data_IF_367823945726
#
_entry.id   IF_367823945726
#
_cell.length_a   1.000
_cell.length_b   1.000
_cell.length_c   1.000
_cell.angle_alpha   90.00
_cell.angle_beta   90.00
_cell.angle_gamma   90.00
#
_symmetry.space_group_name_H-M   'P 1'
#
loop_
_entity.id
_entity.type
_entity.pdbx_description
1 polymer ?
#
# COMPACT_ATOMS: atom_id res chain seq x y z
N UNK A 1 16.79 -12.41 8.79
CA UNK A 1 16.43 -12.52 7.51
C UNK A 1 15.88 -13.92 6.86
N UNK A 2 14.93 -14.27 6.20
CA UNK A 2 14.39 -15.09 5.93
C UNK A 2 14.71 -15.74 4.43
N UNK A 3 15.60 -14.89 3.75
CA UNK A 3 16.49 -15.49 2.39
C UNK A 3 15.25 -15.04 0.84
N UNK A 4 13.75 -15.71 1.48
CA UNK A 4 12.81 -15.79 0.82
C UNK A 4 12.34 -14.86 -0.72
N UNK A 5 12.00 -15.35 -1.63
CA UNK A 5 11.51 -14.68 -3.05
C UNK A 5 10.60 -15.17 -3.13
N UNK A 6 9.75 -14.52 -4.38
CA UNK A 6 9.38 -14.93 -5.28
C UNK A 6 8.82 -14.38 -6.54
N UNK A 7 9.99 -15.44 -7.55
CA UNK A 7 10.62 -15.05 -8.49
C UNK A 7 11.94 -13.92 -8.56
N UNK A 8 11.79 -12.94 -8.79
CA UNK A 8 13.31 -11.54 -8.04
C UNK A 8 12.78 -11.15 -7.02
N UNK A 9 11.58 -10.86 -6.51
CA UNK A 9 11.20 -10.34 -5.65
C UNK A 9 11.40 -11.03 -3.83
N UNK A 10 11.87 -10.41 -3.16
CA UNK A 10 11.92 -10.82 -1.84
C UNK A 10 11.19 -10.61 -0.76
N UNK A 11 10.22 -11.43 -0.31
CA UNK A 11 8.95 -11.86 -0.14
C UNK A 11 9.16 -12.35 1.51
N UNK A 12 8.42 -11.68 2.23
CA UNK A 12 8.03 -12.11 3.89
C UNK A 12 8.10 -13.13 4.27
N UNK A 13 8.67 -13.49 5.57
CA UNK A 13 8.03 -15.01 6.07
C UNK A 13 6.80 -15.68 6.03
N UNK A 14 5.50 -14.47 6.33
CA UNK A 14 4.14 -14.78 5.89
C UNK A 14 3.91 -15.10 4.14
N UNK A 15 4.43 -14.35 3.29
CA UNK A 15 4.46 -14.75 1.99
C UNK A 15 3.52 -16.23 1.65
N UNK A 16 2.33 -16.20 0.96
CA UNK A 16 1.62 -17.36 0.68
C UNK A 16 1.77 -17.33 -1.25
N UNK A 17 2.15 -18.66 -1.56
CA UNK A 17 2.12 -17.98 -3.14
C UNK A 17 0.89 -18.81 -3.82
N UNK A 18 0.66 -19.78 -3.20
CA UNK A 18 -1.21 -20.18 -3.44
C UNK A 18 -2.01 -19.04 -3.56
N UNK A 19 -2.39 -18.41 -2.63
CA UNK A 19 -2.33 -16.77 -2.59
C UNK A 19 -2.59 -15.85 -3.07
N UNK A 20 -0.95 -15.48 -3.33
CA UNK A 20 -0.70 -14.55 -4.44
C UNK A 20 -0.83 -14.95 -5.72
N UNK A 21 -1.02 -16.28 -6.45
CA UNK A 21 -1.47 -16.70 -7.37
C UNK A 21 -2.70 -16.38 -7.98
N UNK A 22 -3.56 -16.65 -7.17
CA UNK A 22 -5.21 -16.43 -6.67
C UNK A 22 -5.39 -15.42 -6.88
N UNK A 23 -4.90 -14.07 -6.35
CA UNK A 23 -4.72 -12.60 -6.64
C UNK A 23 -4.30 -12.22 -7.95
N UNK A 24 -3.32 -12.91 -8.54
CA UNK A 24 -2.62 -12.46 -9.88
C UNK A 24 -3.79 -12.90 -11.21
N UNK A 25 -4.34 -13.96 -10.79
CA UNK A 25 -5.16 -14.68 -11.76
C UNK A 25 -6.93 -14.03 -10.88
N UNK A 26 -7.02 -13.37 -10.40
CA UNK A 26 -8.44 -12.93 -10.18
C UNK A 26 -9.29 -12.59 -11.01
N UNK A 27 -10.19 -12.92 -11.49
CA UNK A 27 -11.57 -12.34 -11.90
C UNK A 27 -11.63 -10.69 -11.30
N UNK A 28 -11.51 -9.82 -12.43
CA UNK A 28 -11.50 -8.81 -11.93
C UNK A 28 -13.13 -7.96 -12.18
N UNK A 29 -13.79 -6.84 -11.57
CA UNK A 29 -14.77 -6.46 -11.13
C UNK A 29 -14.73 -5.18 -11.90
N UNK A 30 -15.77 -4.38 -12.71
CA UNK A 30 -15.56 -2.87 -13.06
C UNK A 30 -15.57 -2.17 -12.44
N UNK A 31 -16.25 -2.39 -11.19
CA UNK A 31 -15.50 -1.29 -9.94
C UNK A 31 -14.88 -1.24 -8.94
N UNK A 32 -13.93 -2.66 -9.25
CA UNK A 32 -12.79 -3.26 -7.99
C UNK A 32 -12.02 -1.91 -7.87
N UNK A 33 -11.29 -1.81 -7.48
CA UNK A 33 -10.59 -0.99 -6.49
C UNK A 33 -9.02 -1.41 -6.36
N UNK A 34 -7.84 -1.70 -6.54
CA UNK A 34 -6.45 -2.10 -5.89
C UNK A 34 -6.42 -0.84 -5.34
N UNK A 35 -5.75 -1.14 -4.25
CA UNK A 35 -4.76 -0.09 -3.60
C UNK A 35 -3.55 -0.33 -3.33
N UNK A 36 -2.34 0.13 -4.26
CA UNK A 36 -1.46 -0.57 -4.27
C UNK A 36 -0.49 1.06 -3.38
N UNK A 37 0.40 0.54 -2.74
CA UNK A 37 1.48 1.18 -2.03
C UNK A 37 2.95 0.43 -1.37
N UNK A 38 4.14 1.75 -1.17
CA UNK A 38 5.15 1.03 -0.61
C UNK A 38 4.56 0.61 0.75
N UNK A 39 5.41 -0.06 1.36
CA UNK A 39 5.32 -0.44 2.85
C UNK A 39 5.44 0.86 3.52
N UNK A 40 4.82 1.04 4.56
CA UNK A 40 4.41 2.34 5.26
C UNK A 40 4.32 3.63 4.37
N UNK A 41 3.79 3.60 3.53
CA UNK A 41 3.73 5.20 2.73
C UNK A 41 2.46 5.65 2.86
N UNK A 42 1.71 5.06 3.89
CA UNK A 42 0.04 5.85 4.02
C UNK A 42 -0.92 4.82 3.67
N UNK A 43 -0.81 3.01 3.64
CA UNK A 43 -1.90 2.57 2.88
C UNK A 43 -2.98 2.72 4.26
N UNK A 44 -2.55 2.17 5.29
CA UNK A 44 -3.65 2.43 5.86
C UNK A 44 -4.68 3.28 6.20
N UNK A 45 -4.11 5.14 6.26
CA UNK A 45 -4.87 5.61 5.52
C UNK A 45 -5.79 5.69 4.60
N UNK A 46 -5.04 5.25 3.75
CA UNK A 46 -5.72 5.90 2.02
C UNK A 46 -6.62 4.29 2.15
N UNK A 47 -6.53 3.41 2.09
CA UNK A 47 -7.85 2.06 2.88
C UNK A 47 -8.76 2.58 3.79
N UNK A 48 -8.89 3.21 4.64
CA UNK A 48 -9.48 4.10 5.74
C UNK A 48 -10.50 4.31 4.75
N UNK A 49 -9.55 5.60 4.11
CA UNK A 49 -10.09 6.59 3.38
C UNK A 49 -11.49 6.10 1.97
N UNK A 50 -10.54 5.42 1.27
CA UNK A 50 -11.92 4.41 0.38
C UNK A 50 -12.47 3.45 1.18
N UNK A 51 -12.19 2.56 1.68
CA UNK A 51 -13.15 2.07 2.44
C UNK A 51 -14.80 2.75 3.00
N UNK A 52 -14.22 3.98 3.60
CA UNK A 52 -15.20 4.83 4.55
C UNK A 52 -16.24 5.58 3.44
N UNK A 53 -15.27 5.94 2.09
CA UNK A 53 -16.15 6.30 1.11
C UNK A 53 -16.75 5.27 0.53
N UNK A 54 -16.64 4.09 0.37
CA UNK A 54 -17.78 3.10 -0.30
C UNK A 54 -18.66 2.45 0.48
N UNK A 55 -18.27 2.18 1.58
CA UNK A 55 -18.85 0.79 2.58
C UNK A 55 -19.36 1.51 3.94
N UNK A 56 -18.96 2.68 4.61
CA UNK A 56 -18.89 3.20 6.09
C UNK A 56 -19.96 4.14 6.13
N UNK A 57 -19.84 4.70 5.19
CA UNK A 57 -21.05 6.33 5.15
C UNK A 57 -21.92 6.50 4.32
N UNK A 58 -23.37 6.91 4.72
CA UNK A 58 -24.06 7.08 3.56
C UNK A 58 -24.09 8.77 3.20
N UNK A 59 -25.03 9.07 2.36
CA UNK A 59 -24.70 10.44 2.02
C UNK A 59 -25.10 11.79 3.25
N UNK A 60 -25.75 11.16 4.06
CA UNK A 60 -25.90 11.86 5.35
C UNK A 60 -25.05 11.91 6.36
N UNK A 61 -23.86 11.44 5.51
CA UNK A 61 -22.94 10.70 6.67
C UNK A 61 -23.23 10.17 8.11
N UNK A 62 -24.90 9.33 7.60
CA UNK A 62 -24.68 8.12 8.96
C UNK A 62 -23.25 6.97 8.74
N UNK A 63 -23.56 6.88 9.67
CA UNK A 63 -22.60 5.18 9.51
C UNK A 63 -23.31 3.92 9.28
N UNK A 64 -23.09 2.97 8.52
CA UNK A 64 -23.93 1.67 7.80
C UNK A 64 -23.97 0.84 9.12
N UNK A 65 -24.76 0.50 9.69
CA UNK A 65 -24.84 -0.82 9.85
C UNK A 65 -24.53 -1.89 9.34
N UNK A 66 -22.85 -2.15 9.04
CA UNK A 66 -22.51 -3.55 8.66
C UNK A 66 -21.94 -4.13 9.83
N UNK A 67 -22.24 -5.60 10.28
CA UNK A 67 -21.47 -6.07 10.98
C UNK A 67 -20.00 -6.75 10.46
N UNK A 68 -19.04 -6.00 10.94
CA UNK A 68 -17.74 -6.09 10.50
C UNK A 68 -16.94 -6.52 11.65
N UNK A 69 -15.91 -7.47 11.09
CA UNK A 69 -15.09 -8.54 12.03
C UNK A 69 -13.97 -7.41 12.77
N UNK A 70 -13.87 -7.60 13.96
CA UNK A 70 -13.10 -6.54 14.79
C UNK A 70 -11.71 -6.93 14.40
N UNK A 71 -11.06 -6.31 13.98
CA UNK A 71 -9.30 -5.93 13.30
C UNK A 71 -8.97 -5.52 12.33
N UNK A 72 -8.14 -5.29 11.77
CA UNK A 72 -7.46 -4.60 10.68
C UNK A 72 -7.74 -5.14 9.62
N UNK A 73 -7.73 -6.52 9.68
CA UNK A 73 -8.33 -7.25 8.37
C UNK A 73 -9.82 -7.36 8.19
N UNK A 74 -10.55 -7.22 9.47
CA UNK A 74 -12.21 -7.16 9.53
C UNK A 74 -12.23 -5.67 8.77
N UNK A 75 -11.78 -4.49 9.24
CA UNK A 75 -11.75 -3.44 9.19
C UNK A 75 -11.39 -3.44 7.22
N UNK A 76 -11.35 -4.49 6.41
CA UNK A 76 -10.82 -4.69 5.04
C UNK A 76 -9.28 -4.57 4.71
N UNK A 77 -8.42 -4.41 5.54
CA UNK A 77 -6.89 -3.97 4.95
C UNK A 77 -6.35 -5.23 5.12
N UNK A 78 -6.50 -6.00 3.78
CA UNK A 78 -5.94 -7.43 3.97
C UNK A 78 -5.07 -7.12 2.93
N UNK A 79 -3.82 -7.77 2.70
CA UNK A 79 -2.91 -8.43 1.74
C UNK A 79 -3.06 -9.94 0.96
N UNK A 80 -3.68 -10.07 0.05
CA UNK A 80 -4.26 -11.64 -0.34
C UNK A 80 -2.71 -12.19 -0.68
N UNK A 81 -2.06 -12.08 -0.94
CA UNK A 81 -0.81 -12.57 -0.78
C UNK A 81 -0.26 -13.34 0.86
N UNK A 82 -1.11 -12.97 2.05
CA UNK A 82 -0.88 -12.48 3.31
C UNK A 82 -2.11 -13.98 3.83
N UNK A 83 -2.64 -13.88 3.08
CA UNK A 83 -3.66 -14.64 3.66
C UNK A 83 -4.33 -15.85 3.38
N UNK A 84 -4.69 -16.98 4.34
CA UNK A 84 -5.00 -18.27 3.89
C UNK A 84 -6.26 -18.40 2.67
N UNK A 85 -6.38 -19.41 1.81
CA UNK A 85 -7.15 -19.86 0.94
C UNK A 85 -8.61 -19.46 1.09
N UNK A 86 -8.86 -20.01 2.29
CA UNK A 86 -10.32 -20.29 2.44
C UNK A 86 -10.08 -21.06 4.42
N UNK A 87 -10.83 -21.19 5.16
CA UNK A 87 -11.41 -21.34 6.54
C UNK A 87 -10.86 -22.49 6.93
N UNK A 88 -11.03 -23.38 6.00
CA UNK A 88 -10.36 -25.16 6.16
C UNK A 88 -8.78 -24.89 6.10
N UNK A 89 -8.22 -24.12 5.19
CA UNK A 89 -6.66 -23.94 5.36
C UNK A 89 -6.29 -23.34 6.28
N UNK A 90 -7.27 -22.18 6.72
CA UNK A 90 -6.83 -21.76 8.02
C UNK A 90 -6.57 -22.43 9.56
N UNK A 91 -7.89 -23.20 9.33
CA UNK A 91 -7.68 -23.80 10.42
C UNK A 91 -6.72 -25.24 10.44
N UNK A 92 -6.72 -26.03 9.30
CA UNK A 92 -5.71 -26.92 8.82
C UNK A 92 -4.26 -26.36 9.81
N UNK A 93 -3.59 -25.26 9.24
CA UNK A 93 -2.70 -24.25 9.29
C UNK A 93 -2.54 -24.11 11.35
N UNK A 94 -3.35 -23.69 11.50
CA UNK A 94 -3.43 -23.18 13.24
C UNK A 94 -3.47 -24.89 13.62
N UNK A 95 -3.58 -25.99 12.99
CA UNK A 95 -4.05 -27.53 14.00
C UNK A 95 -2.55 -27.66 13.78
N UNK A 96 -1.66 -27.48 12.83
CA UNK A 96 -0.51 -27.65 12.67
C UNK A 96 0.61 -27.73 13.71
N UNK A 97 1.30 -28.33 14.79
CA UNK A 97 1.92 -28.28 15.27
C UNK A 97 3.45 -28.05 15.01
N UNK A 98 3.76 -27.50 14.13
CA UNK A 98 5.04 -27.52 13.20
C UNK A 98 4.71 -25.89 12.40
N UNK A 99 3.63 -25.32 12.36
CA UNK A 99 3.27 -24.41 12.02
C UNK A 99 3.21 -23.35 12.70
N UNK A 100 4.16 -22.70 13.16
CA UNK A 100 4.19 -21.78 14.63
C UNK A 100 4.22 -20.16 14.29
N UNK A 101 4.70 -20.15 12.96
CA UNK A 101 4.85 -18.46 13.09
C UNK A 101 4.07 -17.73 11.74
N UNK A 102 3.62 -18.41 10.69
CA UNK A 102 3.40 -17.80 9.26
C UNK A 102 1.73 -17.57 9.38
N UNK A 103 1.06 -18.38 10.03
CA UNK A 103 -0.55 -18.35 10.20
C UNK A 103 -0.98 -17.70 11.09
N UNK A 104 -0.35 -17.93 12.45
CA UNK A 104 -0.16 -17.37 13.67
C UNK A 104 -0.04 -15.73 13.62
N UNK A 105 0.89 -15.53 12.99
CA UNK A 105 0.78 -14.13 12.82
C UNK A 105 -0.19 -13.19 12.04
N UNK A 106 -0.26 -13.99 10.90
CA UNK A 106 -1.19 -13.72 10.11
C UNK A 106 -2.78 -13.56 10.98
N UNK A 107 -3.41 -14.68 11.52
CA UNK A 107 -4.42 -14.16 12.49
C UNK A 107 -4.31 -13.63 13.84
N UNK A 108 -3.18 -13.47 14.23
CA UNK A 108 -3.01 -12.08 15.19
C UNK A 108 -3.24 -10.42 14.21
N UNK A 109 -2.59 -10.33 13.14
CA UNK A 109 -2.32 -9.10 12.02
C UNK A 109 -3.96 -9.16 11.85
N UNK A 110 -4.34 -9.99 10.80
CA UNK A 110 -5.75 -9.83 10.11
C UNK A 110 -6.86 -10.63 10.44
N UNK A 111 -6.46 -11.46 12.09
CA UNK A 111 -7.61 -11.79 12.32
C UNK A 111 -8.10 -12.92 11.78
N UNK A 112 -9.72 -13.71 11.73
CA UNK A 112 -9.76 -14.75 10.48
C UNK A 112 -9.84 -14.87 9.49
N UNK A 113 -9.88 -13.59 9.12
CA UNK A 113 -10.03 -13.03 7.73
C UNK A 113 -9.26 -13.72 6.43
N UNK A 114 -9.80 -14.54 5.15
CA UNK A 114 -9.60 -15.42 4.14
C UNK A 114 -9.48 -14.24 3.04
N UNK A 115 -8.62 -14.93 2.13
CA UNK A 115 -8.64 -14.74 0.50
C UNK A 115 -10.37 -14.63 0.16
N UNK A 116 -11.16 -16.12 -0.06
CA UNK A 116 -12.27 -16.36 -0.02
C UNK A 116 -13.47 -15.15 0.86
N UNK A 117 -12.97 -14.37 1.48
CA UNK A 117 -13.64 -13.52 2.34
C UNK A 117 -13.52 -12.17 1.72
N UNK A 118 -12.32 -12.11 1.50
CA UNK A 118 -11.93 -10.89 0.69
C UNK A 118 -12.40 -10.81 -1.11
N UNK A 119 -12.45 -11.90 -1.56
CA UNK A 119 -13.02 -11.84 -2.81
C UNK A 119 -14.72 -11.79 -3.25
N UNK A 120 -15.31 -12.59 -1.51
CA UNK A 120 -17.02 -12.18 -1.75
C UNK A 120 -17.51 -11.02 -0.66
N UNK A 121 -16.40 -9.74 -0.46
CA UNK A 121 -16.30 -8.73 -0.28
C UNK A 121 -17.84 -7.71 -0.70
N UNK A 122 -18.43 -6.96 0.02
CA UNK A 122 -19.41 -5.70 -1.03
C UNK A 122 -18.79 -5.20 -1.69
N UNK A 123 -19.55 -5.15 -3.18
CA UNK A 123 -19.65 -4.27 -4.04
C UNK A 123 -18.99 -2.83 -3.77
N UNK A 124 -18.61 -2.02 -4.34
CA UNK A 124 -17.11 -2.32 -4.68
C UNK A 124 -16.10 -2.51 -4.03
N UNK A 125 -15.38 -4.00 -4.36
CA UNK A 125 -14.50 -4.82 -3.83
C UNK A 125 -12.86 -3.59 -3.32
N UNK A 126 -12.54 -3.84 -2.27
CA UNK A 126 -11.38 -2.63 -2.00
C UNK A 126 -10.41 -4.05 -1.70
N UNK A 127 -9.44 -4.01 -2.49
CA UNK A 127 -8.08 -4.94 -2.69
C UNK A 127 -6.80 -3.91 -2.33
N UNK A 128 -5.67 -4.33 -0.79
CA UNK A 128 -5.00 -3.41 -0.53
C UNK A 128 -4.07 -4.79 -1.15
N UNK A 129 -2.72 -3.94 -1.20
CA UNK A 129 -1.49 -4.71 -2.13
C UNK A 129 -0.20 -4.04 -2.05
N UNK A 130 1.12 -4.60 -1.75
CA UNK A 130 2.18 -3.68 -2.17
C UNK A 130 3.06 -4.60 -3.51
N UNK A 131 2.31 -5.14 -3.74
CA UNK A 131 2.53 -5.26 -5.16
C UNK A 131 2.61 -4.65 -6.76
N UNK A 132 3.24 -4.54 -7.44
CA UNK A 132 3.27 -3.37 -8.70
C UNK A 132 3.58 -4.07 -9.73
N UNK A 133 3.61 -2.86 -10.85
CA UNK A 133 3.72 -3.15 -12.10
C UNK A 133 3.05 -4.28 -12.91
N UNK A 134 3.41 -4.21 -13.74
CA UNK A 134 2.56 -5.38 -15.10
C UNK A 134 2.70 -6.65 -14.69
N UNK A 135 3.97 -7.11 -13.79
CA UNK A 135 4.39 -8.28 -13.72
C UNK A 135 3.29 -9.23 -12.81
N UNK A 136 2.79 -7.99 -11.57
CA UNK A 136 2.61 -8.78 -10.86
C UNK A 136 1.09 -8.20 -10.22
N UNK A 137 0.53 -7.27 -10.90
CA UNK A 137 -1.14 -6.46 -10.11
C UNK A 137 -1.63 -7.69 -11.06
N UNK A 138 -3.20 -8.22 -11.19
CA UNK A 138 -4.62 -8.82 -11.80
C UNK A 138 -3.99 -8.81 -13.42
N UNK A 139 -4.28 -10.06 -13.78
CA UNK A 139 -4.32 -10.29 -15.59
C UNK A 139 -4.63 -9.26 -16.12
N UNK A 140 -6.22 -9.08 -15.62
CA UNK A 140 -7.29 -8.94 -15.84
C UNK A 140 -7.56 -7.46 -15.93
N UNK A 141 -6.65 -7.08 -15.09
CA UNK A 141 -6.97 -5.85 -14.42
C UNK A 141 -6.04 -4.73 -15.52
N UNK A 142 -4.90 -5.37 -16.00
CA UNK A 142 -3.84 -5.06 -17.15
C UNK A 142 -4.49 -4.90 -18.29
N UNK A 143 -5.40 -6.10 -18.74
CA UNK A 143 -5.65 -6.37 -19.73
C UNK A 143 -4.51 -7.00 -20.54
N UNK A 144 -4.86 -7.12 -22.39
CA UNK A 144 -4.11 -7.91 -22.62
C UNK A 144 -2.47 -6.87 -23.11
N UNK A 145 -1.32 -7.07 -22.47
CA UNK A 145 -0.25 -6.41 -22.54
C UNK A 145 0.67 -7.22 -23.54
N UNK A 146 0.46 -7.67 -24.22
CA UNK A 146 0.86 -8.42 -25.47
C UNK A 146 1.49 -7.62 -26.55
N UNK A 147 3.15 -7.99 -26.79
CA UNK A 147 3.49 -7.30 -27.90
C UNK A 147 2.64 -7.19 -29.61
N UNK A 148 1.68 -7.62 -29.56
CA UNK A 148 0.77 -6.98 -30.77
C UNK A 148 -0.66 -6.10 -30.43
N UNK A 149 -0.52 -5.27 -31.60
CA UNK A 149 -1.04 -3.86 -30.88
C UNK A 149 -2.87 -3.86 -30.56
N UNK A 150 -3.34 -4.80 -30.32
CA UNK A 150 -4.48 -4.57 -30.34
C UNK A 150 -5.10 -4.87 -28.80
N UNK A 151 -4.19 -5.02 -28.16
CA UNK A 151 -4.47 -5.25 -26.15
C UNK A 151 -5.87 -4.40 -25.80
N UNK A 152 -6.42 -5.56 -25.54
CA UNK A 152 -8.04 -4.57 -25.04
C UNK A 152 -7.60 -4.52 -23.66
N UNK A 153 -8.65 -3.04 -23.32
CA UNK A 153 -8.59 -2.48 -22.08
C UNK A 153 -9.10 -3.51 -20.96
N UNK A 154 -8.34 -3.85 -19.86
CA UNK A 154 -8.58 -3.97 -18.81
C UNK A 154 -9.56 -3.41 -17.52
N UNK A 155 -9.73 -3.79 -16.51
CA UNK A 155 -10.99 -3.79 -15.70
C UNK A 155 -11.05 -3.48 -14.49
N UNK A 156 -11.75 -2.52 -13.86
CA UNK A 156 -11.40 -1.94 -12.64
C UNK A 156 -10.37 -0.70 -12.67
N UNK A 157 -9.92 0.09 -11.15
CA UNK A 157 -9.27 1.52 -11.11
C UNK A 157 -8.10 0.72 -9.40
N UNK A 158 -7.11 1.74 -10.22
CA UNK A 158 -6.10 1.56 -9.40
C UNK A 158 -5.44 2.58 -8.43
N UNK A 159 -5.49 2.53 -7.59
CA UNK A 159 -5.27 3.92 -6.47
C UNK A 159 -3.89 3.64 -6.08
N UNK A 160 -2.47 4.42 -6.41
CA UNK A 160 -1.26 4.17 -6.07
C UNK A 160 -0.97 5.35 -5.14
N UNK A 161 -0.28 5.00 -4.21
CA UNK A 161 0.41 5.67 -2.71
C UNK A 161 1.59 6.24 -2.82
N UNK A 162 2.22 7.52 -2.63
CA UNK A 162 3.30 7.59 -2.64
C UNK A 162 4.00 8.09 -1.10
N UNK A 163 4.59 8.61 -0.61
CA UNK A 163 5.62 9.38 0.67
C UNK A 163 6.79 9.51 0.19
N UNK A 164 7.10 10.91 0.86
CA UNK A 164 8.63 11.25 0.83
C UNK A 164 8.92 9.75 1.33
N UNK A 165 10.31 9.23 0.51
CA UNK A 165 11.16 7.81 0.87
C UNK A 165 11.80 7.61 2.33
N UNK A 166 12.22 9.29 3.07
CA UNK A 166 13.10 9.51 3.83
C UNK A 166 12.23 9.28 5.27
N UNK A 167 10.57 9.45 4.85
CA UNK A 167 9.89 9.12 6.04
C UNK A 167 9.63 7.75 6.09
N UNK A 168 9.82 7.29 4.63
CA UNK A 168 8.74 5.69 4.58
C UNK A 168 10.12 4.47 5.34
N UNK A 169 11.62 5.15 5.07
CA UNK A 169 12.70 4.60 5.56
C UNK A 169 12.63 4.64 7.13
N UNK A 170 12.25 5.79 7.96
CA UNK A 170 12.08 5.52 9.07
C UNK A 170 10.61 5.29 9.87
N UNK A 171 9.66 5.12 8.63
CA UNK A 171 8.95 4.63 9.31
C UNK A 171 9.04 3.07 9.17
N UNK A 172 9.47 2.15 8.06
CA UNK A 172 9.87 1.20 8.22
C UNK A 172 11.39 0.61 9.45
N UNK A 173 12.01 1.25 9.72
CA UNK A 173 13.07 1.16 10.56
C UNK A 173 12.31 0.91 12.05
N UNK A 174 11.32 1.66 12.48
CA UNK A 174 10.62 1.66 13.84
C UNK A 174 9.45 0.40 13.42
N UNK A 175 8.50 0.15 12.25
CA UNK A 175 7.67 -1.05 11.89
C UNK A 175 7.96 -2.18 12.90
N UNK A 176 9.93 -2.59 12.06
CA UNK A 176 10.17 -3.85 11.94
C UNK A 176 10.80 -4.11 13.48
N UNK A 177 10.18 -3.28 14.82
CA UNK A 177 11.46 -2.97 15.51
C UNK A 177 12.54 -2.69 15.47
N UNK A 178 12.81 -2.18 16.60
CA UNK A 178 14.49 -2.07 17.26
C UNK A 178 15.32 -2.67 16.07
N UNK A 179 15.85 -2.63 14.85
CA UNK A 179 16.46 -3.54 14.32
C UNK A 179 18.15 -3.75 14.80
N UNK A 180 18.81 -4.99 15.35
CA UNK A 180 19.49 -5.00 15.73
C UNK A 180 20.96 -4.30 14.97
N UNK A 181 20.41 -4.50 13.86
CA UNK A 181 22.05 -3.96 13.31
C UNK A 181 21.74 -1.73 13.16
N UNK A 182 20.88 -1.65 14.05
CA UNK A 182 20.50 0.01 13.91
C UNK A 182 20.34 0.81 12.79
N UNK A 183 20.65 1.52 12.42
CA UNK A 183 20.73 2.98 11.79
C UNK A 183 21.59 2.75 10.06
N UNK A 184 22.97 2.30 11.40
CA UNK A 184 24.11 2.76 9.91
C UNK A 184 25.08 1.23 10.12
N UNK A 185 24.53 0.00 10.79
CA UNK A 185 24.73 -1.17 10.31
C UNK A 185 25.68 -1.35 11.83
N UNK A 186 26.27 -2.41 12.23
CA UNK A 186 26.87 -3.53 12.30
C UNK A 186 27.19 -4.82 12.42
N UNK A 187 27.90 -5.94 14.00
CA UNK A 187 28.10 -7.07 13.78
C UNK A 187 26.73 -7.84 13.21
N UNK A 188 25.66 -6.77 13.58
CA UNK A 188 24.38 -7.75 12.84
C UNK A 188 24.00 -7.57 11.11
N UNK A 189 24.18 -6.61 10.73
CA UNK A 189 24.09 -6.64 9.35
C UNK A 189 24.33 -4.92 8.98
N UNK A 190 24.11 -4.66 8.14
CA UNK A 190 24.61 -2.98 6.71
C UNK A 190 23.38 -1.88 7.40
N UNK A 191 22.62 -2.80 8.41
CA UNK A 191 22.04 -0.89 8.90
C UNK A 191 20.63 -0.54 8.59
N UNK A 192 19.84 -0.03 8.61
CA UNK A 192 18.31 0.33 8.25
C UNK A 192 18.77 1.45 7.21
N UNK A 193 19.18 2.26 6.38
CA UNK A 193 19.80 3.20 5.65
C UNK A 193 20.13 2.43 4.46
N UNK A 194 21.52 1.62 4.50
CA UNK A 194 22.18 0.98 3.63
C UNK A 194 20.79 -0.49 3.23
N UNK A 195 20.18 -1.13 4.14
CA UNK A 195 19.37 -2.03 2.86
C UNK A 195 18.42 -0.88 2.55
N UNK A 196 17.95 0.07 3.01
CA UNK A 196 16.62 0.79 1.97
C UNK A 196 17.40 1.20 0.78
N UNK A 197 18.56 1.69 0.68
CA UNK A 197 19.48 1.98 -0.33
C UNK A 197 19.96 0.78 -1.16
N UNK A 198 19.52 -0.22 -0.99
CA UNK A 198 20.25 -1.06 -1.42
C UNK A 198 18.99 -1.95 -3.03
N UNK A 199 19.41 -2.13 -4.03
CA UNK A 199 18.70 -2.69 -4.48
C UNK A 199 17.92 -3.80 -4.30
N UNK A 200 18.61 -4.64 -3.38
CA UNK A 200 17.86 -5.92 -3.60
C UNK A 200 16.70 -5.43 -2.31
N UNK A 201 17.03 -4.31 -1.03
CA UNK A 201 16.56 -4.05 -0.23
C UNK A 201 15.30 -5.20 0.65
N UNK A 202 15.94 -6.18 1.07
CA UNK A 202 15.63 -7.42 1.17
C UNK A 202 14.54 -8.15 2.20
N UNK A 203 13.64 -6.68 2.62
CA UNK A 203 12.24 -7.05 3.31
C UNK A 203 11.44 -6.04 3.40
N UNK A 204 11.33 -5.26 2.12
CA UNK A 204 10.12 -4.83 1.54
C UNK A 204 9.58 -4.40 -0.18
N UNK A 205 9.48 -6.16 -0.61
CA UNK A 205 8.93 -6.40 -1.87
C UNK A 205 10.15 -6.02 -2.69
N UNK A 206 11.40 -5.73 -2.41
CA UNK A 206 12.60 -4.99 -3.21
C UNK A 206 12.65 -3.41 -3.27
N UNK A 207 13.61 -3.16 -4.05
CA UNK A 207 14.10 -1.50 -4.16
C UNK A 207 12.71 -1.04 -4.19
N UNK A 208 12.51 -0.01 -3.09
CA UNK A 208 11.54 1.67 -2.86
C UNK A 208 12.21 2.15 -4.24
N UNK A 209 12.84 2.46 -4.92
CA UNK A 209 12.91 2.80 -5.93
C UNK A 209 12.89 2.30 -7.64
N UNK A 210 12.90 0.53 -7.52
CA UNK A 210 12.60 -0.42 -8.32
C UNK A 210 10.99 -0.11 -8.37
N UNK A 211 10.37 -0.35 -7.10
CA UNK A 211 9.00 -0.24 -7.07
C UNK A 211 8.45 1.00 -7.48
N UNK A 212 8.89 2.47 -7.67
CA UNK A 212 8.31 3.55 -8.08
C UNK A 212 8.60 4.08 -9.55
N UNK A 213 9.56 3.62 -10.08
CA UNK A 213 10.08 2.87 -11.37
C UNK A 213 8.82 1.87 -12.12
N UNK A 214 8.40 1.24 -11.29
CA UNK A 214 8.02 0.14 -12.24
C UNK A 214 5.68 0.77 -12.10
N UNK A 215 5.61 1.35 -11.18
CA UNK A 215 4.74 1.76 -11.25
C UNK A 215 4.50 3.31 -11.74
N UNK A 216 5.62 3.48 -12.40
CA UNK A 216 5.82 4.74 -13.23
C UNK A 216 5.23 4.29 -14.94
N UNK A 217 6.05 3.44 -14.98
CA UNK A 217 5.93 2.83 -16.20
C UNK A 217 4.17 2.35 -16.62
N UNK A 218 3.98 1.44 -15.00
CA UNK A 218 2.65 0.95 -15.22
C UNK A 218 1.45 2.59 -15.40
N UNK A 219 1.61 3.49 -14.30
CA UNK A 219 0.66 4.83 -14.66
C UNK A 219 0.55 5.25 -16.21
N UNK A 220 1.76 4.84 -17.00
CA UNK A 220 2.41 5.72 -18.55
C UNK A 220 1.52 4.44 -19.09
N UNK A 221 1.37 3.48 -19.02
CA UNK A 221 0.93 1.97 -19.32
C UNK A 221 -1.01 2.65 -19.77
N UNK A 222 -1.56 2.69 -18.33
CA UNK A 222 -2.65 2.69 -18.45
C UNK A 222 -3.42 3.93 -18.62
N UNK A 223 -2.42 4.91 -18.83
CA UNK A 223 -2.91 6.46 -19.01
C UNK A 223 -2.77 6.56 -20.81
N UNK A 224 -2.05 5.83 -21.33
CA UNK A 224 -2.37 5.44 -22.96
C UNK A 224 -3.38 4.21 -23.44
N UNK A 225 -3.39 3.61 -22.79
CA UNK A 225 -4.81 2.87 -22.75
C UNK A 225 -6.04 3.51 -22.83
N UNK A 226 -6.32 4.36 -21.70
CA UNK A 226 -7.57 5.38 -21.39
C UNK A 226 -7.80 6.00 -22.66
N UNK A 227 -6.34 6.77 -23.28
CA UNK A 227 -5.98 7.69 -24.47
C UNK A 227 -6.62 6.72 -25.50
N UNK A 228 -6.18 5.92 -25.96
CA UNK A 228 -6.44 5.31 -27.35
C UNK A 228 -7.73 4.24 -27.01
N UNK A 229 -8.53 4.06 -26.21
CA UNK A 229 -9.78 3.69 -25.94
C UNK A 229 -11.18 4.31 -25.77
N UNK A 230 -10.38 5.88 -25.87
CA UNK A 230 -11.71 7.23 -25.37
C UNK A 230 -12.41 6.52 -23.81
N UNK A 231 -11.20 6.34 -22.90
CA UNK A 231 -12.04 5.73 -21.73
C UNK A 231 -11.16 6.91 -20.47
N UNK A 232 -11.85 6.82 -19.55
CA UNK A 232 -11.97 7.13 -18.10
C UNK A 232 -10.39 6.90 -17.64
N UNK A 233 -9.20 7.45 -17.36
CA UNK A 233 -8.32 7.19 -15.94
C UNK A 233 -8.69 6.14 -15.81
N UNK A 234 -8.15 4.99 -15.27
CA UNK A 234 -8.30 3.99 -14.49
C UNK A 234 -7.18 3.77 -13.26
N UNK A 235 -6.32 4.92 -12.85
CA UNK A 235 -5.14 5.67 -11.77
C UNK A 235 -5.62 6.24 -11.36
N UNK A 236 -5.47 6.21 -10.40
CA UNK A 236 -5.20 7.77 -9.40
C UNK A 236 -3.73 7.46 -8.36
N UNK A 237 -2.75 8.55 -8.45
CA UNK A 237 -1.68 8.56 -7.69
C UNK A 237 -2.37 9.88 -6.39
N UNK A 238 -2.32 9.29 -5.31
CA UNK A 238 -2.41 10.15 -3.78
C UNK A 238 -1.43 10.05 -3.15
N UNK A 239 -0.71 11.50 -3.27
CA UNK A 239 0.77 11.31 -2.10
C UNK A 239 0.07 11.57 -0.74
N UNK A 240 1.11 10.98 0.39
CA UNK A 240 0.75 11.24 1.48
C UNK A 240 0.75 12.95 2.46
N UNK A 241 1.64 13.61 1.58
CA UNK A 241 1.58 14.69 1.86
C UNK A 241 0.65 15.51 1.25
N UNK A 242 -0.13 15.33 0.39
CA UNK A 242 -1.12 16.00 -0.41
C UNK A 242 -2.27 15.76 0.68
N UNK A 243 -2.45 14.47 0.89
CA UNK A 243 -3.87 14.19 2.25
C UNK A 243 -3.43 14.94 3.58
N UNK A 244 -2.33 15.53 4.18
CA UNK A 244 -1.89 16.01 5.20
C UNK A 244 -2.19 17.39 4.90
N UNK A 245 -1.69 17.49 3.49
CA UNK A 245 -1.96 19.30 3.44
C UNK A 245 -3.57 19.82 3.27
N UNK A 246 -4.61 19.32 2.93
CA UNK A 246 -5.76 19.43 2.04
C UNK A 246 -6.63 17.81 2.07
N UNK A 247 -6.88 17.13 3.10
CA UNK A 247 -8.07 16.20 3.44
C UNK A 247 -9.37 16.99 2.55
N UNK A 248 -9.83 17.13 2.81
CA UNK A 248 -11.24 17.89 2.19
C UNK A 248 -10.95 17.50 0.83
N UNK A 249 -9.96 17.90 0.44
CA UNK A 249 -9.73 18.53 -1.08
C UNK A 249 -9.38 17.10 -2.19
N UNK A 250 -8.77 16.40 -1.32
CA UNK A 250 -8.33 15.05 -1.83
C UNK A 250 -9.04 13.85 -1.64
N UNK A 251 -10.46 14.22 -0.58
CA UNK A 251 -11.18 13.39 -0.72
C UNK A 251 -12.25 13.43 -1.96
N UNK A 252 -12.44 14.79 -1.89
CA UNK A 252 -13.01 14.58 -3.23
C UNK A 252 -12.45 14.35 -4.29
N UNK A 253 -11.45 14.96 -4.64
CA UNK A 253 -10.35 13.68 -6.08
C UNK A 253 -10.95 11.93 -5.69
N UNK A 254 -10.74 12.00 -5.04
CA UNK A 254 -11.23 10.45 -4.93
C UNK A 254 -12.42 9.73 -5.04
N UNK A 255 -13.36 10.61 -4.20
CA UNK A 255 -14.40 10.30 -4.78
C UNK A 255 -15.10 10.23 -6.45
N UNK A 256 -14.17 11.32 -6.65
CA UNK A 256 -14.72 11.58 -8.13
C UNK A 256 -13.91 10.47 -9.27
N UNK A 257 -12.59 10.49 -8.89
CA UNK A 257 -11.92 9.45 -9.61
C UNK A 257 -13.06 7.39 -8.73
N UNK A 258 -13.62 7.26 -8.30
CA UNK A 258 -14.52 6.34 -7.95
C UNK A 258 -15.70 6.32 -8.54
N UNK A 259 -15.92 7.40 -9.18
CA UNK A 259 -17.42 7.67 -9.99
C UNK A 259 -18.45 7.68 -8.85
N UNK A 260 -18.11 7.99 -7.35
CA UNK A 260 -19.34 7.72 -6.86
C UNK A 260 -20.15 8.84 -6.93
N UNK A 261 -21.19 8.87 -6.39
CA UNK A 261 -22.07 10.04 -6.23
C UNK A 261 -21.33 11.39 -5.63
N UNK A 262 -22.30 12.56 -5.82
CA UNK A 262 -21.29 13.64 -5.03
C UNK A 262 -21.17 13.43 -4.07
N UNK A 263 -19.99 13.98 -3.44
CA UNK A 263 -19.73 13.79 -2.20
C UNK A 263 -19.70 15.20 -0.99
N UNK A 264 -21.12 14.49 -0.57
CA UNK A 264 -22.15 15.39 0.37
C UNK A 264 -21.26 15.97 1.57
N UNK A 265 -21.48 17.56 2.01
CA UNK A 265 -20.42 17.86 3.29
C UNK A 265 -20.54 17.01 4.23
N UNK A 266 -21.92 16.59 4.84
CA UNK A 266 -22.04 15.65 5.97
C UNK A 266 -21.37 14.38 5.37
N UNK A 267 -21.54 13.75 4.62
CA UNK A 267 -20.37 12.25 3.71
C UNK A 267 -18.99 12.84 4.53
N UNK A 268 -18.45 13.80 3.62
CA UNK A 268 -17.23 13.93 3.78
C UNK A 268 -16.65 14.40 5.12
N UNK A 269 -17.59 15.31 5.49
CA UNK A 269 -17.09 15.63 7.23
C UNK A 269 -16.80 14.48 7.99
N UNK A 270 -17.86 13.41 7.66
CA UNK A 270 -18.05 12.26 8.59
C UNK A 270 -16.81 11.10 8.53
N UNK A 271 -15.84 11.09 6.98
CA UNK A 271 -15.40 10.57 6.38
C UNK A 271 -13.92 10.59 6.97
N UNK A 272 -13.85 12.49 6.67
CA UNK A 272 -12.24 12.72 7.63
C UNK A 272 -12.26 13.05 9.29
N UNK A 273 -13.61 12.54 10.01
CA UNK A 273 -13.03 12.53 11.30
C UNK A 273 -12.59 11.12 11.42
N UNK A 274 -13.45 10.41 10.88
CA UNK A 274 -12.96 8.64 11.14
C UNK A 274 -11.38 8.40 10.44
N UNK A 275 -11.08 9.41 9.34
CA UNK A 275 -9.85 9.00 8.86
C UNK A 275 -8.71 9.64 9.92
N UNK A 276 -8.56 10.12 11.05
CA UNK A 276 -8.05 11.05 12.06
C UNK A 276 -6.83 9.71 12.32
N UNK A 277 -6.05 10.76 12.67
CA UNK A 277 -4.83 9.60 12.95
C UNK A 277 -5.45 8.91 14.59
N UNK A 278 -5.72 9.99 15.45
CA UNK A 278 -6.25 9.75 16.66
C UNK A 278 -7.87 8.87 16.36
N UNK A 279 -8.42 8.95 15.62
CA UNK A 279 -9.57 7.92 15.25
C UNK A 279 -9.08 6.50 14.83
N UNK A 280 -8.56 6.49 13.82
CA UNK A 280 -7.67 5.17 13.28
C UNK A 280 -7.14 4.61 14.57
N UNK A 281 -5.70 5.47 15.79
CA UNK A 281 -5.35 4.61 16.71
C UNK A 281 -5.96 4.46 17.37
N UNK A 282 -7.35 5.10 18.21
CA UNK A 282 -8.10 4.50 19.24
C UNK A 282 -9.32 3.10 18.25
N UNK A 283 -9.72 3.02 16.87
CA UNK A 283 -10.28 1.97 16.41
C UNK A 283 -9.50 0.66 16.52
N UNK A 284 -8.12 0.56 16.47
CA UNK A 284 -7.15 -0.38 16.59
C UNK A 284 -6.52 -1.13 17.59
N UNK A 285 -7.38 -2.01 18.19
CA UNK A 285 -6.79 -2.66 19.82
C UNK A 285 -5.27 -3.30 19.51
N UNK A 286 -4.36 -3.39 20.46
CA UNK A 286 -3.35 -4.53 20.22
C UNK A 286 -1.99 -3.43 20.00
N UNK A 287 -0.90 -4.32 19.99
CA UNK A 287 0.92 -4.08 19.72
C UNK A 287 0.91 -3.95 18.12
N UNK A 288 0.50 -4.47 17.54
CA UNK A 288 0.39 -4.18 15.71
C UNK A 288 -0.08 -2.53 15.85
N UNK A 289 -0.86 -2.63 15.80
CA UNK A 289 -1.77 -0.86 15.91
C UNK A 289 0.01 0.00 16.56
N UNK A 290 0.20 0.03 17.35
CA UNK A 290 1.08 1.13 17.82
C UNK A 290 2.63 1.05 16.87
N UNK A 291 2.52 -0.68 16.32
CA UNK A 291 4.42 -0.31 15.08
C UNK A 291 3.69 0.20 13.64
N UNK A 292 2.07 0.22 13.39
CA UNK A 292 1.44 0.55 12.25
C UNK A 292 0.82 2.22 12.29
N UNK A 293 0.87 2.47 13.28
CA UNK A 293 0.52 3.92 13.98
C UNK A 293 1.69 4.39 14.71
N UNK A 294 2.77 5.42 14.31
CA UNK A 294 3.65 5.84 15.09
C UNK A 294 3.67 7.10 15.60
N UNK A 295 3.78 7.73 14.15
CA UNK A 295 3.40 9.41 14.13
C UNK A 295 2.78 10.34 13.59
N UNK A 296 2.58 9.87 12.30
CA UNK A 296 1.45 10.50 11.18
C UNK A 296 2.00 11.71 10.51
N UNK A 297 3.65 12.40 10.46
CA UNK A 297 3.75 13.20 10.36
C UNK A 297 4.73 13.13 9.15
N UNK A 298 5.31 14.33 8.44
CA UNK A 298 5.79 14.68 7.54
C UNK A 298 7.34 15.22 8.02
N UNK A 299 8.10 14.67 7.83
CA UNK A 299 9.23 15.55 8.17
C UNK A 299 9.59 14.94 9.33
N UNK A 300 9.51 14.01 10.14
CA UNK A 300 10.23 13.23 11.13
C UNK A 300 11.58 12.47 11.05
N UNK A 301 12.11 12.29 9.51
CA UNK A 301 12.88 12.03 9.31
C UNK A 301 14.17 12.59 9.77
N UNK A 302 14.25 14.00 9.69
CA UNK A 302 14.74 14.91 10.64
C UNK A 302 15.38 14.72 12.17
N UNK A 303 15.30 13.73 12.52
CA UNK A 303 15.31 13.48 13.98
C UNK A 303 16.18 12.31 13.99
N UNK A 304 16.32 11.75 13.03
CA UNK A 304 16.99 10.07 13.20
C UNK A 304 18.74 10.11 12.79
N UNK A 305 18.69 10.59 11.96
CA UNK A 305 20.31 10.48 10.84
C UNK A 305 21.00 11.96 10.61
N UNK A 306 22.12 11.72 10.54
CA UNK A 306 22.79 13.14 10.11
C UNK A 306 22.36 13.48 8.72
N UNK A 307 22.75 15.13 8.68
CA UNK A 307 22.33 15.99 7.23
C UNK A 307 23.55 15.28 6.18
N UNK A 308 24.68 14.24 6.84
CA UNK A 308 25.93 13.61 5.66
C UNK A 308 24.88 12.41 5.19
N UNK A 309 24.41 11.88 6.04
CA UNK A 309 23.94 10.43 6.23
C UNK A 309 22.38 10.83 4.67
N UNK A 310 21.61 11.90 5.41
CA UNK A 310 21.02 12.51 4.25
C UNK A 310 21.20 12.74 2.98
N UNK A 311 22.28 13.74 2.72
CA UNK A 311 23.11 13.83 1.01
C UNK A 311 23.18 12.34 0.68
N UNK A 312 23.97 11.43 1.36
CA UNK A 312 24.13 10.17 0.77
C UNK A 312 22.52 10.14 0.21
N UNK A 313 21.96 9.73 1.14
CA UNK A 313 20.44 8.86 0.55
C UNK A 313 19.66 10.48 -0.75
N UNK A 314 20.06 11.29 -0.75
CA UNK A 314 19.57 12.27 -1.97
C UNK A 314 20.55 12.04 -3.27
N UNK A 315 21.59 12.10 -2.82
CA UNK A 315 22.66 11.28 -3.94
C UNK A 315 21.73 10.24 -5.02
N UNK A 316 21.57 8.73 -3.69
CA UNK A 316 20.87 7.88 -4.40
C UNK A 316 19.55 8.00 -5.24
N UNK A 317 18.83 8.97 -4.49
CA UNK A 317 17.57 9.11 -5.13
C UNK A 317 17.43 9.86 -6.24
N UNK A 318 18.65 10.73 -6.55
CA UNK A 318 18.68 11.72 -7.75
C UNK A 318 18.93 10.64 -8.58
N UNK A 319 19.87 9.94 -8.35
CA UNK A 319 20.81 8.95 -9.26
C UNK A 319 19.34 8.23 -10.21
N UNK A 320 18.02 7.47 -8.87
CA UNK A 320 17.17 6.33 -9.37
C UNK A 320 16.41 7.25 -10.00
N UNK A 321 15.44 8.28 -9.29
CA UNK A 321 14.70 8.82 -10.01
C UNK A 321 14.24 10.12 -10.39
N UNK A 322 15.34 10.92 -10.57
CA UNK A 322 15.29 12.15 -11.40
C UNK A 322 14.44 12.29 -12.74
N UNK A 323 14.17 10.98 -13.50
CA UNK A 323 13.95 11.08 -14.85
C UNK A 323 12.30 9.93 -14.40
N UNK A 324 12.48 9.91 -13.11
CA UNK A 324 10.78 9.20 -12.62
C UNK A 324 9.64 9.85 -12.28
N UNK A 325 8.69 10.29 -13.33
CA UNK A 325 7.42 11.41 -13.26
C UNK A 325 6.76 10.86 -11.97
N UNK A 326 6.45 10.19 -11.44
CA UNK A 326 5.89 9.80 -10.41
C UNK A 326 6.41 10.45 -8.88
N UNK A 327 8.00 10.43 -8.93
CA UNK A 327 8.52 10.71 -8.10
C UNK A 327 8.90 12.18 -7.85
N UNK A 328 8.56 12.82 -9.15
CA UNK A 328 8.54 14.54 -9.52
C UNK A 328 8.23 15.13 -8.29
N UNK A 329 6.75 15.20 -7.47
CA UNK A 329 6.91 15.64 -6.52
C UNK A 329 7.51 15.72 -4.88
N UNK A 330 8.01 14.37 -5.31
CA UNK A 330 8.51 14.12 -3.40
C UNK A 330 9.89 14.20 -4.21
N UNK A 331 10.55 15.17 -4.72
CA UNK A 331 12.04 15.96 -5.30
C UNK A 331 11.95 16.73 -4.06
N UNK A 332 10.85 17.58 -4.10
CA UNK A 332 10.77 18.74 -2.93
C UNK A 332 11.57 18.27 -1.72
N UNK A 333 11.73 16.80 -1.46
CA UNK A 333 12.26 16.81 0.47
C UNK A 333 13.96 16.24 0.28
N UNK A 334 14.55 16.35 -1.05
CA UNK A 334 15.82 16.36 -1.27
C UNK A 334 16.30 17.53 -0.59
N UNK A 335 17.81 18.24 -0.08
CA UNK A 335 18.20 18.88 0.60
C UNK A 335 18.66 19.85 -0.85
N UNK A 336 19.08 19.26 -1.95
CA UNK A 336 19.96 19.91 -2.80
C UNK A 336 18.46 20.92 -3.35
N UNK A 337 17.47 21.03 -2.99
CA UNK A 337 16.34 21.68 -3.67
C UNK A 337 15.47 22.50 -2.92
N UNK A 338 15.99 22.25 -1.56
CA UNK A 338 15.15 23.15 -0.63
C UNK A 338 15.75 24.21 -0.09
N UNK A 339 16.96 24.90 -0.76
CA UNK A 339 17.21 25.89 -0.99
C UNK A 339 17.45 26.99 -1.88
N UNK A 340 15.91 26.96 -2.98
CA UNK A 340 16.17 27.49 -3.64
C UNK A 340 14.70 28.22 -3.84
#
# INVERSE_FOLDING_TARGET
MSGRRYQTVPVPFWFREKSYESFRNMTMKPNDVILSSLVKAGTTWVHKILYSLLHTFDDDGTKRSVEVAVGIGGQGQVYPSALPIDRDEMNACLADPHDTTATKFVKEVFGDYTLEDLMNQPEPRLISTHWFGTKFLPKEFLGDVGENESGGCGTGRLVIVLRNLKDVLVSLHFFNGEAKDGWLGNEHGPGSLNRFLSEDTPNSLGSSFGWIKEQDKLVTLLQEQAAKHLQKERVLVVYYEALKADLPGELGRINDFLDLPTLTDAKRKAVAEDCTFSAMKSGTAGNMTKRIMRKGAIGDWNNYLTPEDWSLFDKVYDQQLSNVDLARPLSFYQESRSSI
#
